data_IF_544517316904
#
_entry.id   IF_544517316904
#
_cell.length_a   1.000
_cell.length_b   1.000
_cell.length_c   1.000
_cell.angle_alpha   90.00
_cell.angle_beta   90.00
_cell.angle_gamma   90.00
#
_symmetry.space_group_name_H-M   'P 1'
#
loop_
_entity.id
_entity.type
_entity.pdbx_description
1 polymer ?
#
# COMPACT_ATOMS: atom_id res chain seq x y z
N UNK A 1 -2.39 20.10 -107.73
CA UNK A 1 -3.48 19.72 -107.17
C UNK A 1 -2.84 18.43 -106.17
N UNK A 2 -3.87 18.27 -105.35
CA UNK A 2 -3.66 17.99 -103.91
C UNK A 2 -3.98 16.34 -104.14
N UNK A 3 -3.87 15.51 -104.36
CA UNK A 3 -3.94 14.43 -102.63
C UNK A 3 -2.92 13.68 -102.03
N UNK A 4 -2.59 14.18 -100.86
CA UNK A 4 -2.85 12.97 -99.93
C UNK A 4 -1.37 12.55 -99.69
N UNK A 5 -0.59 12.23 -98.43
CA UNK A 5 0.13 11.66 -97.55
C UNK A 5 -0.19 11.37 -96.24
N UNK A 6 0.09 10.26 -95.66
CA UNK A 6 -0.33 9.64 -94.13
C UNK A 6 0.22 10.13 -92.82
N UNK A 7 -0.59 10.12 -92.08
CA UNK A 7 -0.39 10.93 -90.39
C UNK A 7 0.39 10.22 -89.35
N UNK A 8 1.09 10.70 -88.44
CA UNK A 8 2.04 10.09 -87.54
C UNK A 8 1.30 10.03 -86.14
N UNK A 9 0.74 8.86 -85.00
CA UNK A 9 0.85 9.04 -83.90
C UNK A 9 0.85 7.62 -82.87
N UNK A 10 2.05 7.71 -82.28
CA UNK A 10 2.63 7.21 -80.56
C UNK A 10 1.81 5.55 -80.55
N UNK A 11 3.09 4.70 -80.26
CA UNK A 11 2.59 3.75 -79.61
C UNK A 11 3.59 3.96 -78.11
N UNK A 12 2.81 3.14 -76.99
CA UNK A 12 3.08 3.62 -75.39
C UNK A 12 3.99 2.86 -74.60
N UNK A 13 5.16 3.32 -74.08
CA UNK A 13 5.78 3.12 -73.30
C UNK A 13 5.03 2.48 -71.76
N UNK A 14 5.16 1.25 -71.20
CA UNK A 14 5.51 1.27 -69.63
C UNK A 14 6.57 -0.02 -69.58
N UNK A 15 7.57 0.03 -68.54
CA UNK A 15 8.30 -0.59 -67.54
C UNK A 15 8.67 -2.22 -67.24
N UNK A 16 9.47 -2.89 -67.85
CA UNK A 16 9.97 -3.93 -67.08
C UNK A 16 11.11 -3.14 -66.54
N UNK A 17 10.73 -2.91 -64.72
CA UNK A 17 12.21 -3.31 -64.11
C UNK A 17 12.93 -4.49 -63.75
N UNK A 18 14.42 -4.84 -64.43
CA UNK A 18 15.14 -5.58 -64.27
C UNK A 18 15.78 -5.15 -63.26
N UNK A 19 15.74 -5.09 -62.01
CA UNK A 19 16.57 -4.85 -60.97
C UNK A 19 18.10 -5.66 -61.20
N UNK A 20 19.00 -5.20 -60.27
CA UNK A 20 19.97 -5.12 -60.49
C UNK A 20 20.80 -6.03 -59.51
N UNK A 21 22.10 -6.98 -59.94
CA UNK A 21 22.27 -7.76 -58.90
C UNK A 21 22.89 -7.12 -57.55
N UNK A 22 23.35 -5.76 -57.60
CA UNK A 22 23.49 -4.96 -56.09
C UNK A 22 22.67 -5.01 -55.42
N UNK A 23 21.46 -4.49 -55.90
CA UNK A 23 19.98 -4.59 -54.71
C UNK A 23 19.47 -6.10 -54.39
N UNK A 24 19.94 -7.39 -54.67
CA UNK A 24 19.91 -8.45 -54.12
C UNK A 24 20.51 -9.11 -53.54
N UNK A 25 22.04 -8.38 -53.82
CA UNK A 25 22.67 -8.96 -52.45
C UNK A 25 22.32 -7.81 -51.08
N UNK A 26 22.02 -6.66 -51.13
CA UNK A 26 21.51 -6.04 -50.20
C UNK A 26 20.08 -6.75 -49.24
N UNK A 27 19.19 -6.93 -50.28
CA UNK A 27 17.92 -7.38 -49.85
C UNK A 27 18.49 -8.65 -48.92
N UNK A 28 18.93 -10.05 -49.39
CA UNK A 28 19.71 -10.94 -48.80
C UNK A 28 20.24 -10.58 -47.52
N UNK A 29 21.39 -9.81 -47.44
CA UNK A 29 22.09 -9.02 -46.22
C UNK A 29 21.03 -8.79 -45.34
N UNK A 30 20.16 -8.16 -45.75
CA UNK A 30 18.73 -7.64 -44.34
C UNK A 30 17.86 -8.77 -44.00
N UNK A 31 18.13 -9.12 -45.07
CA UNK A 31 17.05 -10.99 -44.46
C UNK A 31 17.77 -11.15 -43.57
N UNK A 32 18.86 -11.91 -43.93
CA UNK A 32 20.01 -12.45 -43.07
C UNK A 32 20.10 -11.91 -41.64
N UNK A 33 19.79 -11.12 -41.20
CA UNK A 33 20.18 -10.06 -40.53
C UNK A 33 18.65 -10.39 -39.34
N UNK A 34 17.52 -10.48 -40.01
CA UNK A 34 16.21 -9.93 -39.52
C UNK A 34 15.92 -11.33 -39.00
N UNK A 35 16.20 -12.57 -39.69
CA UNK A 35 16.04 -13.78 -39.40
C UNK A 35 17.54 -14.33 -37.99
N UNK A 36 18.48 -13.67 -37.97
CA UNK A 36 19.12 -13.70 -37.16
C UNK A 36 18.43 -12.84 -35.49
N UNK A 37 17.98 -11.68 -35.81
CA UNK A 37 17.02 -11.19 -34.81
C UNK A 37 16.05 -11.90 -33.95
N UNK A 38 15.44 -12.22 -35.12
CA UNK A 38 14.02 -13.06 -34.81
C UNK A 38 14.71 -14.76 -34.21
N UNK A 39 15.71 -15.06 -34.66
CA UNK A 39 15.78 -16.58 -33.66
C UNK A 39 16.19 -16.11 -32.51
N UNK A 40 17.08 -14.83 -31.95
CA UNK A 40 17.39 -14.25 -30.71
C UNK A 40 16.61 -14.01 -29.85
N UNK A 41 15.04 -13.84 -30.84
CA UNK A 41 14.36 -13.12 -29.68
C UNK A 41 13.55 -14.40 -29.23
N UNK A 42 13.63 -15.24 -30.21
CA UNK A 42 12.58 -16.48 -29.81
C UNK A 42 13.32 -17.51 -28.92
N UNK A 43 14.70 -17.02 -28.79
CA UNK A 43 15.76 -17.77 -27.71
C UNK A 43 15.62 -17.39 -26.63
N UNK A 44 15.52 -15.90 -26.65
CA UNK A 44 15.22 -15.14 -25.20
C UNK A 44 13.87 -15.78 -24.54
N UNK A 45 12.85 -15.64 -25.54
CA UNK A 45 11.56 -15.95 -24.87
C UNK A 45 11.53 -17.10 -24.26
N UNK A 46 12.56 -18.33 -24.93
CA UNK A 46 11.91 -19.37 -24.82
C UNK A 46 12.92 -19.91 -23.26
N UNK A 47 13.78 -19.08 -23.44
CA UNK A 47 14.57 -18.83 -22.03
C UNK A 47 13.74 -18.40 -20.77
N UNK A 48 13.15 -17.43 -20.71
CA UNK A 48 12.27 -16.62 -19.67
C UNK A 48 10.59 -17.23 -19.93
N UNK A 49 10.55 -18.26 -20.84
CA UNK A 49 9.25 -19.05 -20.52
C UNK A 49 8.78 -19.51 -19.40
N UNK A 50 10.20 -20.50 -18.86
CA UNK A 50 9.57 -21.97 -17.66
C UNK A 50 9.89 -20.54 -16.56
N UNK A 51 10.82 -19.56 -16.06
CA UNK A 51 10.26 -18.63 -15.46
C UNK A 51 8.91 -17.74 -15.43
N UNK A 52 8.42 -17.59 -16.59
CA UNK A 52 7.16 -16.71 -16.58
C UNK A 52 6.20 -17.52 -16.38
N UNK A 53 6.22 -18.80 -16.80
CA UNK A 53 4.94 -19.72 -16.14
C UNK A 53 5.25 -20.53 -14.92
N UNK A 54 5.69 -20.68 -14.48
CA UNK A 54 6.36 -20.48 -12.99
C UNK A 54 5.34 -19.62 -11.78
N UNK A 55 6.18 -18.38 -12.00
CA UNK A 55 5.42 -17.00 -11.68
C UNK A 55 4.04 -17.17 -12.30
N UNK A 56 3.27 -17.47 -13.10
CA UNK A 56 2.16 -17.86 -13.23
C UNK A 56 1.42 -18.42 -12.84
N UNK A 57 2.15 -19.91 -12.74
CA UNK A 57 1.55 -20.79 -11.58
C UNK A 57 1.56 -20.40 -10.12
N UNK A 58 2.11 -20.07 -9.83
CA UNK A 58 2.20 -19.39 -8.25
C UNK A 58 1.39 -18.39 -7.98
N UNK A 59 1.23 -17.62 -8.96
CA UNK A 59 -0.24 -16.53 -9.04
C UNK A 59 -1.13 -16.32 -9.18
N UNK A 60 -1.34 -17.89 -10.11
CA UNK A 60 -3.19 -18.11 -10.47
C UNK A 60 -3.80 -18.44 -8.87
N UNK A 61 -3.29 -19.19 -7.97
CA UNK A 61 -4.41 -19.75 -7.34
C UNK A 61 -4.44 -18.29 -6.44
N UNK A 62 -3.75 -17.49 -6.13
CA UNK A 62 -3.94 -16.15 -5.32
C UNK A 62 -4.95 -14.94 -6.43
N UNK A 63 -4.82 -15.33 -7.79
CA UNK A 63 -5.38 -14.28 -8.49
C UNK A 63 -7.16 -15.13 -8.41
N UNK A 64 -7.16 -16.33 -8.36
CA UNK A 64 -8.26 -17.04 -8.25
C UNK A 64 -9.38 -17.31 -7.00
N UNK A 65 -8.02 -16.82 -6.02
CA UNK A 65 -9.02 -16.62 -4.65
C UNK A 65 -9.18 -14.72 -4.95
N UNK A 66 -8.54 -13.66 -5.14
CA UNK A 66 -8.55 -12.66 -5.00
C UNK A 66 -10.17 -12.37 -6.26
N UNK A 67 -10.40 -13.69 -7.27
CA UNK A 67 -11.69 -13.21 -8.01
C UNK A 67 -12.88 -13.84 -7.58
N UNK A 68 -12.52 -14.79 -6.51
CA UNK A 68 -13.65 -15.43 -5.94
C UNK A 68 -14.04 -14.44 -4.45
N UNK A 69 -13.26 -13.78 -3.80
CA UNK A 69 -13.85 -12.36 -3.39
C UNK A 69 -14.30 -11.28 -3.56
N UNK A 70 -13.77 -10.74 -4.86
CA UNK A 70 -14.64 -9.69 -5.50
C UNK A 70 -15.78 -9.75 -5.57
N UNK A 71 -15.93 -11.47 -6.53
CA UNK A 71 -17.11 -11.74 -7.29
C UNK A 71 -18.58 -11.57 -6.75
N UNK A 72 -18.91 -11.46 -5.33
CA UNK A 72 -20.02 -11.13 -4.39
C UNK A 72 -19.81 -9.35 -4.35
N UNK A 73 -18.92 -8.77 -4.23
CA UNK A 73 -18.94 -7.24 -4.45
C UNK A 73 -19.20 -6.84 -5.44
N UNK A 74 -19.05 -7.80 -6.94
CA UNK A 74 -19.10 -7.43 -8.15
C UNK A 74 -20.65 -7.32 -8.48
N UNK A 75 -20.93 -8.40 -8.24
CA UNK A 75 -22.76 -8.37 -8.10
C UNK A 75 -23.32 -7.67 -7.50
N UNK A 76 -23.24 -7.47 -6.14
CA UNK A 76 -23.82 -6.26 -5.66
C UNK A 76 -23.72 -4.94 -6.08
N UNK A 77 -22.54 -4.93 -6.85
CA UNK A 77 -22.28 -3.42 -7.61
C UNK A 77 -23.29 -3.66 -8.61
N UNK A 78 -23.51 -4.53 -9.23
CA UNK A 78 -24.37 -4.69 -10.68
C UNK A 78 -25.73 -4.91 -10.41
N UNK A 79 -26.32 -5.52 -9.03
CA UNK A 79 -27.56 -5.21 -8.42
C UNK A 79 -27.86 -4.00 -8.16
N UNK A 80 -27.20 -3.02 -7.75
CA UNK A 80 -27.29 -1.86 -7.64
C UNK A 80 -27.96 -0.87 -8.36
N UNK A 81 -29.51 -0.48 -7.98
CA UNK A 81 -30.78 0.20 -8.61
C UNK A 81 -29.84 1.24 -9.54
N UNK A 82 -29.15 1.79 -9.60
CA UNK A 82 -28.19 3.12 -10.52
C UNK A 82 -27.82 1.94 -11.92
N UNK A 83 -26.91 1.08 -11.50
CA UNK A 83 -26.49 0.03 -12.57
C UNK A 83 -27.52 -0.40 -13.48
N UNK A 84 -28.34 -0.85 -11.94
CA UNK A 84 -29.23 -1.32 -13.43
C UNK A 84 -30.28 -0.76 -13.95
N UNK A 85 -30.32 0.64 -13.65
CA UNK A 85 -31.32 1.77 -14.46
C UNK A 85 -30.16 1.92 -15.51
N UNK A 86 -29.15 1.97 -15.84
CA UNK A 86 -28.14 2.70 -16.73
C UNK A 86 -27.81 1.43 -17.84
N UNK A 87 -27.87 0.19 -17.32
CA UNK A 87 -28.04 -1.20 -17.96
C UNK A 87 -29.21 -1.37 -18.71
N UNK A 88 -30.20 -1.32 -18.59
CA UNK A 88 -31.58 -0.98 -19.15
C UNK A 88 -31.66 -0.16 -20.31
N UNK A 89 -31.08 1.17 -19.77
CA UNK A 89 -30.53 1.90 -21.15
C UNK A 89 -30.20 1.86 -22.25
N UNK A 90 -28.97 1.29 -21.70
CA UNK A 90 -27.77 1.14 -23.01
C UNK A 90 -27.66 0.04 -23.69
N UNK A 91 -28.33 -1.18 -22.93
CA UNK A 91 -28.32 -2.44 -23.91
C UNK A 91 -29.03 -2.75 -24.89
N UNK A 92 -30.16 -1.83 -25.15
CA UNK A 92 -30.52 -1.21 -26.67
C UNK A 92 -29.33 -1.05 -27.89
N UNK A 93 -28.48 -0.49 -27.41
CA UNK A 93 -27.75 0.36 -28.03
C UNK A 93 -26.21 -0.14 -28.63
N UNK A 94 -26.13 -1.19 -28.16
CA UNK A 94 -24.49 -1.77 -28.18
C UNK A 94 -25.26 -2.54 -29.79
N UNK A 95 -23.86 -2.23 -30.49
CA UNK A 95 -23.79 -2.62 -31.72
C UNK A 95 -23.78 -4.66 -31.46
N UNK A 96 -24.30 -5.50 -32.70
CA UNK A 96 -24.43 -6.86 -32.70
C UNK A 96 -22.66 -7.52 -32.52
N UNK A 97 -22.14 -6.57 -32.94
CA UNK A 97 -20.30 -7.06 -33.26
C UNK A 97 -19.69 -6.86 -32.11
N UNK A 98 -20.41 -5.78 -31.27
CA UNK A 98 -19.64 -5.84 -29.66
C UNK A 98 -20.05 -7.49 -29.01
N UNK A 99 -21.18 -7.30 -29.42
CA UNK A 99 -22.38 -8.48 -28.34
C UNK A 99 -21.37 -9.95 -28.82
N UNK A 100 -20.97 -10.07 -29.89
CA UNK A 100 -20.55 -11.47 -30.40
C UNK A 100 -19.10 -11.41 -30.73
N UNK A 101 -17.56 -10.86 -30.16
CA UNK A 101 -16.52 -10.86 -30.53
C UNK A 101 -16.42 -12.00 -29.71
N UNK A 102 -15.65 -12.93 -30.46
CA UNK A 102 -15.13 -14.17 -30.24
C UNK A 102 -14.25 -14.19 -28.72
N UNK A 103 -13.43 -13.02 -28.27
CA UNK A 103 -12.12 -12.53 -26.72
C UNK A 103 -13.44 -12.20 -25.97
N UNK A 104 -14.61 -12.17 -25.77
CA UNK A 104 -15.17 -11.96 -24.64
C UNK A 104 -16.35 -13.02 -24.24
N UNK A 105 -16.28 -14.39 -24.36
CA UNK A 105 -16.61 -16.03 -23.82
C UNK A 105 -15.93 -15.59 -22.35
N UNK A 106 -15.69 -15.29 -21.97
CA UNK A 106 -14.89 -15.65 -20.62
C UNK A 106 -14.87 -14.21 -19.77
N UNK A 107 -15.31 -13.23 -19.90
CA UNK A 107 -15.96 -12.23 -19.38
C UNK A 107 -17.32 -11.52 -19.35
N UNK A 108 -18.38 -12.35 -19.16
CA UNK A 108 -19.47 -11.47 -18.97
C UNK A 108 -19.44 -10.11 -18.78
N UNK A 109 -19.70 -9.05 -19.69
CA UNK A 109 -19.66 -7.77 -19.73
C UNK A 109 -20.65 -7.73 -19.00
N UNK A 110 -20.95 -6.63 -17.81
CA UNK A 110 -21.14 -6.00 -17.32
C UNK A 110 -20.70 -4.47 -18.05
N UNK A 111 -20.65 -4.03 -18.95
CA UNK A 111 -20.04 -2.91 -19.29
C UNK A 111 -20.73 -1.31 -18.34
N UNK A 112 -20.64 -1.15 -17.31
CA UNK A 112 -20.84 -0.17 -16.55
C UNK A 112 -19.70 0.84 -16.47
N UNK A 113 -19.15 1.48 -17.64
CA UNK A 113 -18.02 2.25 -17.60
C UNK A 113 -18.19 3.64 -16.83
N UNK A 114 -17.64 3.86 -15.42
CA UNK A 114 -17.23 5.30 -15.14
C UNK A 114 -17.03 4.98 -13.24
N UNK A 115 -16.44 4.12 -13.13
CA UNK A 115 -15.49 4.27 -11.91
C UNK A 115 -14.16 3.47 -12.07
N UNK A 116 -13.27 4.09 -11.32
CA UNK A 116 -11.81 3.69 -11.03
C UNK A 116 -10.90 3.98 -12.63
N UNK A 117 -10.00 4.80 -13.03
CA UNK A 117 -9.32 5.29 -13.66
C UNK A 117 -7.60 4.99 -12.93
N UNK A 118 -7.94 3.33 -13.11
CA UNK A 118 -6.57 2.68 -12.61
C UNK A 118 -6.47 1.34 -13.77
N UNK A 119 -6.74 1.66 -14.75
CA UNK A 119 -5.92 0.23 -15.51
C UNK A 119 -5.47 0.98 -17.19
N UNK A 120 -5.62 1.78 -17.63
CA UNK A 120 -5.14 3.14 -18.94
C UNK A 120 -3.89 2.88 -18.81
N UNK A 121 -2.28 3.08 -17.85
CA UNK A 121 -1.41 3.17 -17.93
C UNK A 121 -0.65 2.42 -18.63
N UNK A 122 -0.72 1.13 -19.03
CA UNK A 122 -0.08 0.37 -19.23
C UNK A 122 -0.30 -0.11 -21.08
N UNK A 123 -0.41 0.83 -22.28
CA UNK A 123 -0.35 0.40 -23.50
C UNK A 123 -0.65 1.39 -24.67
N UNK A 124 0.15 2.09 -25.18
CA UNK A 124 0.03 2.57 -26.22
C UNK A 124 -0.73 3.86 -26.51
N UNK A 125 0.42 4.70 -26.10
CA UNK A 125 0.25 6.13 -27.05
C UNK A 125 -0.51 5.72 -28.72
N UNK A 126 -0.84 6.51 -29.11
CA UNK A 126 -1.16 6.88 -30.58
C UNK A 126 -2.73 6.96 -31.01
N UNK A 127 -3.44 7.73 -31.18
CA UNK A 127 -4.45 8.77 -31.68
C UNK A 127 -4.82 9.70 -31.60
N UNK A 128 -4.91 10.94 -31.88
CA UNK A 128 -5.30 11.72 -31.92
C UNK A 128 -6.75 11.93 -31.97
N UNK A 129 -7.60 12.76 -31.34
CA UNK A 129 -8.89 12.98 -31.54
C UNK A 129 -9.38 14.09 -30.60
N UNK A 130 -10.37 15.27 -30.84
CA UNK A 130 -10.46 16.61 -30.55
C UNK A 130 -11.55 16.49 -29.24
N UNK A 131 -11.47 17.66 -28.42
CA UNK A 131 -12.12 18.29 -27.32
C UNK A 131 -13.56 18.21 -27.72
N UNK A 132 -14.32 17.46 -26.70
CA UNK A 132 -15.58 18.58 -26.56
C UNK A 132 -16.03 17.58 -25.42
N UNK A 133 -17.22 18.62 -24.36
CA UNK A 133 -18.49 17.46 -23.55
C UNK A 133 -17.65 16.39 -22.37
N UNK A 134 -17.27 17.43 -20.99
CA UNK A 134 -17.61 16.80 -20.12
C UNK A 134 -17.04 17.93 -18.90
N UNK A 135 -18.04 18.89 -19.28
CA UNK A 135 -18.05 20.53 -18.10
C UNK A 135 -19.23 20.71 -17.72
N UNK A 136 -20.01 20.01 -17.24
CA UNK A 136 -21.55 20.46 -16.65
C UNK A 136 -22.22 19.45 -15.55
N UNK A 137 -21.17 19.08 -14.58
CA UNK A 137 -22.00 18.34 -13.48
C UNK A 137 -22.07 19.18 -12.23
N UNK A 138 -20.94 20.20 -12.01
CA UNK A 138 -20.79 21.04 -10.97
C UNK A 138 -21.91 22.47 -11.08
N UNK A 139 -22.52 22.70 -10.06
CA UNK A 139 -22.75 24.59 -9.89
C UNK A 139 -24.54 24.07 -9.87
N UNK A 140 -25.31 24.28 -8.50
CA UNK A 140 -26.27 24.95 -7.90
C UNK A 140 -25.95 24.75 -6.27
N UNK A 141 -25.26 25.42 -5.35
CA UNK A 141 -25.52 26.30 -4.80
C UNK A 141 -26.64 26.55 -3.87
N UNK A 142 -26.56 27.66 -2.75
CA UNK A 142 -25.60 28.04 -2.08
C UNK A 142 -25.60 28.37 -0.32
N UNK A 143 -25.37 28.49 0.77
CA UNK A 143 -24.64 29.01 1.91
C UNK A 143 -23.81 29.43 2.40
N UNK A 144 -23.13 30.31 2.63
CA UNK A 144 -23.09 31.75 3.07
C UNK A 144 -21.84 31.42 4.11
N UNK A 145 -21.14 32.64 4.11
CA UNK A 145 -19.74 32.83 4.88
C UNK A 145 -20.01 33.74 5.99
N UNK A 146 -19.78 33.61 6.92
CA UNK A 146 -19.56 34.88 7.86
C UNK A 146 -18.50 34.95 8.68
N UNK A 147 -17.71 36.05 8.75
CA UNK A 147 -16.59 36.87 8.61
C UNK A 147 -16.27 36.82 10.42
N UNK A 148 -15.20 36.39 10.74
CA UNK A 148 -14.67 36.97 12.33
C UNK A 148 -15.15 37.81 12.87
N UNK A 149 -15.47 37.81 14.32
CA UNK A 149 -14.74 38.98 15.35
C UNK A 149 -14.34 38.25 16.52
N UNK A 150 -13.66 38.93 16.96
CA UNK A 150 -12.63 38.94 18.34
C UNK A 150 -13.19 39.83 19.80
N UNK A 151 -13.99 39.78 20.95
CA UNK A 151 -13.41 39.98 21.77
C UNK A 151 -12.58 39.57 22.92
N UNK A 152 -11.62 40.19 23.45
CA UNK A 152 -10.51 39.84 24.28
C UNK A 152 -11.40 40.49 25.65
N UNK A 153 -11.98 39.71 27.00
CA UNK A 153 -11.35 39.98 28.17
C UNK A 153 -10.87 39.21 29.08
N UNK A 154 -10.37 39.05 29.87
CA UNK A 154 -10.03 38.44 31.36
C UNK A 154 -10.51 37.62 32.50
N UNK A 155 -9.18 37.12 32.48
CA UNK A 155 -8.96 36.01 33.77
C UNK A 155 -9.86 35.58 34.92
N UNK A 156 -10.58 34.40 35.28
CA UNK A 156 -10.16 34.18 36.26
C UNK A 156 -9.52 32.92 36.70
N UNK A 157 -8.89 32.14 38.17
CA UNK A 157 -8.85 31.05 37.88
C UNK A 157 -10.07 30.03 38.91
N UNK A 158 -9.50 28.96 38.25
CA UNK A 158 -9.81 28.04 39.23
C UNK A 158 -9.51 26.88 38.84
N UNK A 159 -8.18 25.96 39.74
CA UNK A 159 -6.90 25.19 39.63
C UNK A 159 -7.77 23.95 40.22
N UNK A 160 -7.49 22.68 39.18
CA UNK A 160 -7.27 21.53 39.22
C UNK A 160 -6.34 20.64 38.51
N UNK A 161 -5.44 20.39 39.07
CA UNK A 161 -3.87 19.79 38.17
C UNK A 161 -4.31 18.55 37.72
N UNK A 162 -4.40 18.30 36.50
CA UNK A 162 -4.34 17.09 35.58
C UNK A 162 -3.70 17.79 34.49
N UNK A 163 -2.19 18.43 34.54
CA UNK A 163 -1.08 19.03 33.63
C UNK A 163 -0.41 17.74 32.93
N UNK A 164 -1.18 17.20 31.84
CA UNK A 164 -0.68 16.64 30.86
C UNK A 164 0.65 17.48 30.33
N UNK A 165 1.47 17.71 30.90
CA UNK A 165 3.12 17.90 30.50
C UNK A 165 2.73 18.61 29.31
N UNK A 166 3.18 20.33 28.99
CA UNK A 166 3.90 20.22 27.51
C UNK A 166 4.51 20.00 27.12
N UNK A 167 4.33 19.92 25.32
CA UNK A 167 5.01 18.88 24.64
C UNK A 167 6.44 19.67 25.07
N UNK A 168 7.74 18.56 25.30
CA UNK A 168 9.05 19.03 25.21
C UNK A 168 9.94 19.14 23.97
N UNK A 169 9.51 19.63 22.98
CA UNK A 169 9.48 19.92 21.27
C UNK A 169 8.65 19.63 20.58
N UNK A 170 9.44 20.07 19.19
CA UNK A 170 8.10 19.57 17.93
C UNK A 170 8.11 18.08 17.95
N UNK A 171 6.81 16.96 17.60
CA UNK A 171 6.76 16.27 17.16
C UNK A 171 8.37 15.40 16.63
N UNK A 172 8.52 14.60 16.93
CA UNK A 172 9.38 13.47 16.18
C UNK A 172 9.09 12.56 15.28
N UNK A 173 10.13 12.26 14.35
CA UNK A 173 9.80 11.33 13.32
C UNK A 173 10.56 10.38 13.44
N UNK A 174 10.39 8.76 12.89
CA UNK A 174 11.00 7.79 12.77
C UNK A 174 10.33 6.91 12.03
N UNK A 175 10.83 5.85 11.93
CA UNK A 175 10.82 4.95 11.02
C UNK A 175 10.10 3.08 11.30
N UNK A 176 9.77 2.11 10.52
CA UNK A 176 9.47 1.15 11.50
C UNK A 176 9.46 0.03 10.25
N UNK A 177 10.25 -0.78 10.87
CA UNK A 177 11.13 -1.81 9.59
C UNK A 177 10.64 -3.55 9.97
N UNK A 178 11.10 -4.19 9.05
CA UNK A 178 10.85 -5.64 8.97
C UNK A 178 11.82 -6.33 8.36
N UNK A 179 11.49 -7.85 8.54
CA UNK A 179 12.45 -8.42 6.86
C UNK A 179 12.36 -7.98 5.67
N UNK A 180 11.32 -7.48 5.40
CA UNK A 180 11.02 -6.93 4.00
C UNK A 180 11.72 -5.62 3.45
N UNK A 181 12.32 -5.08 4.49
CA UNK A 181 12.90 -3.75 3.86
C UNK A 181 14.59 -4.50 3.82
N UNK A 182 14.84 -5.57 4.34
CA UNK A 182 16.20 -6.09 3.99
C UNK A 182 17.70 -5.05 4.78
N UNK A 183 18.74 -5.50 4.29
CA UNK A 183 19.59 -4.29 4.63
C UNK A 183 19.49 -2.43 4.69
N UNK A 184 19.46 -2.06 5.74
CA UNK A 184 19.75 -0.61 6.39
C UNK A 184 20.92 0.16 6.39
N UNK A 185 21.05 1.17 5.79
CA UNK A 185 21.75 2.05 6.13
C UNK A 185 21.52 2.98 7.28
N UNK A 186 21.85 2.86 8.94
CA UNK A 186 20.94 3.11 9.43
C UNK A 186 21.37 4.72 9.78
N UNK A 187 23.42 5.30 9.29
CA UNK A 187 23.30 6.32 9.41
C UNK A 187 22.91 7.49 7.98
N UNK A 188 22.60 7.15 7.29
CA UNK A 188 21.65 7.79 6.02
C UNK A 188 20.12 7.99 6.68
N UNK A 189 19.78 6.75 7.69
CA UNK A 189 18.04 7.23 8.09
C UNK A 189 18.25 8.24 9.48
N UNK A 190 18.97 8.40 10.47
CA UNK A 190 19.95 9.17 11.24
C UNK A 190 20.06 10.52 10.81
N UNK A 191 20.35 10.20 9.20
CA UNK A 191 21.33 11.44 8.23
C UNK A 191 19.80 12.17 7.72
N UNK A 192 18.60 11.51 7.23
CA UNK A 192 17.44 11.93 7.40
C UNK A 192 16.55 12.15 8.10
N UNK A 193 16.81 12.76 9.60
CA UNK A 193 16.65 13.08 10.71
C UNK A 193 15.48 12.52 11.26
N UNK A 194 15.24 10.81 11.14
CA UNK A 194 14.75 9.99 11.79
C UNK A 194 15.31 9.80 13.19
N UNK A 195 14.62 9.72 14.56
CA UNK A 195 15.50 9.78 15.54
C UNK A 195 14.60 8.44 16.24
N UNK A 196 13.69 7.52 16.05
CA UNK A 196 13.19 6.48 16.44
C UNK A 196 12.79 5.37 15.78
N UNK A 197 13.09 3.76 15.39
CA UNK A 197 12.42 2.98 15.15
C UNK A 197 11.70 2.16 15.62
N UNK A 198 10.89 1.22 15.25
CA UNK A 198 10.14 -0.02 15.77
C UNK A 198 10.75 -1.01 14.95
N UNK A 199 11.43 -2.32 15.08
CA UNK A 199 12.08 -3.44 14.32
C UNK A 199 10.26 -4.75 14.63
N UNK A 200 10.59 -5.27 13.97
CA UNK A 200 9.64 -6.63 13.97
C UNK A 200 11.10 -7.47 14.74
N UNK A 201 10.35 -8.24 15.32
CA UNK A 201 11.20 -8.56 16.62
C UNK A 201 10.45 -10.36 15.86
N UNK A 202 9.26 -10.88 16.02
CA UNK A 202 8.31 -11.76 15.88
C UNK A 202 6.81 -11.99 15.66
N UNK A 203 6.72 -12.58 14.79
CA UNK A 203 5.08 -12.67 14.32
C UNK A 203 4.52 -14.27 14.79
N UNK A 204 3.65 -13.94 15.44
CA UNK A 204 2.83 -15.40 15.96
C UNK A 204 4.18 -16.02 17.04
N UNK A 205 3.90 -18.04 16.86
CA UNK A 205 4.98 -18.53 17.73
C UNK A 205 5.91 -18.74 16.92
N UNK A 206 6.19 -18.66 15.43
CA UNK A 206 6.56 -19.61 14.49
C UNK A 206 8.14 -18.71 13.78
N UNK A 207 7.23 -17.28 14.05
CA UNK A 207 8.33 -15.99 12.86
C UNK A 207 9.39 -15.58 14.00
N UNK A 208 10.44 -15.69 13.90
CA UNK A 208 11.76 -14.62 14.13
C UNK A 208 12.14 -14.01 13.11
N UNK A 209 12.25 -12.46 12.87
CA UNK A 209 12.81 -11.62 12.25
C UNK A 209 14.44 -12.13 11.75
N UNK A 210 14.77 -12.78 10.83
CA UNK A 210 16.42 -12.70 10.75
C UNK A 210 16.94 -11.89 10.28
N UNK A 211 16.69 -10.66 10.59
CA UNK A 211 17.11 -9.19 10.30
C UNK A 211 17.24 -8.35 11.29
N UNK A 212 16.53 -8.95 12.71
CA UNK A 212 16.22 -8.04 14.03
C UNK A 212 17.53 -7.45 14.96
N UNK A 213 18.31 -8.70 14.91
CA UNK A 213 19.33 -8.29 15.76
C UNK A 213 20.71 -7.07 14.64
N UNK A 214 20.33 -6.97 13.34
CA UNK A 214 21.07 -6.24 12.44
C UNK A 214 20.27 -4.85 12.71
N UNK A 215 19.18 -4.96 12.89
CA UNK A 215 18.05 -3.72 12.37
C UNK A 215 17.84 -2.83 13.38
N UNK A 216 18.14 -3.84 14.38
CA UNK A 216 17.21 -3.03 15.92
C UNK A 216 19.17 -2.57 16.28
N UNK A 217 19.82 -2.80 16.46
CA UNK A 217 21.13 -2.78 17.29
C UNK A 217 22.14 -1.49 16.69
N UNK A 218 21.95 -2.31 15.07
CA UNK A 218 22.20 -0.87 13.90
C UNK A 218 21.84 0.64 14.27
N UNK A 219 20.24 0.62 14.17
CA UNK A 219 19.61 2.02 14.40
C UNK A 219 20.41 2.45 15.60
N UNK A 220 20.59 1.62 16.93
CA UNK A 220 20.96 2.25 18.39
C UNK A 220 22.56 2.55 18.15
N UNK A 221 23.36 1.95 17.39
CA UNK A 221 24.67 2.36 16.61
C UNK A 221 24.59 3.63 15.99
N UNK A 222 23.75 3.69 15.45
CA UNK A 222 23.75 5.02 14.34
C UNK A 222 22.93 6.30 15.08
N UNK A 223 22.57 5.86 16.33
CA UNK A 223 22.24 7.48 17.52
C UNK A 223 20.61 7.34 17.41
N UNK A 224 19.45 6.02 16.94
CA UNK A 224 17.96 6.22 17.08
C UNK A 224 17.89 5.19 18.16
N UNK A 225 16.45 5.95 18.72
CA UNK A 225 15.88 5.06 20.04
C UNK A 225 15.54 4.06 18.97
N UNK A 226 15.49 2.43 19.96
CA UNK A 226 15.14 1.76 18.63
C UNK A 226 13.60 0.71 19.74
N UNK A 227 12.77 0.49 19.47
CA UNK A 227 11.83 -0.57 19.68
C UNK A 227 11.96 -1.44 19.19
N UNK A 228 10.88 -2.64 19.87
CA UNK A 228 10.83 -4.09 18.86
C UNK A 228 8.92 -3.84 18.94
N UNK A 229 8.84 -4.50 17.57
CA UNK A 229 7.17 -5.21 18.08
C UNK A 229 7.00 -6.49 17.67
N UNK A 230 6.02 -7.00 18.10
CA UNK A 230 5.46 -8.55 17.81
C UNK A 230 4.22 -8.46 17.07
N UNK A 231 4.05 -9.08 16.06
CA UNK A 231 2.52 -9.29 14.86
C UNK A 231 2.04 -10.58 15.80
N UNK A 232 1.13 -9.97 16.40
CA UNK A 232 -0.39 -10.93 17.31
C UNK A 232 -0.66 -12.11 16.08
N UNK A 233 -0.68 -13.09 16.72
CA UNK A 233 -1.39 -14.45 16.00
C UNK A 233 -2.10 -15.02 17.28
N UNK A 234 -3.40 -14.34 17.56
CA UNK A 234 -4.00 -14.61 18.73
C UNK A 234 -5.08 -16.22 18.90
N UNK A 235 -4.87 -16.59 17.38
CA UNK A 235 -5.31 -18.19 17.12
C UNK A 235 -4.04 -19.30 17.17
N UNK A 236 -2.95 -18.60 17.57
CA UNK A 236 -1.97 -19.82 17.36
C UNK A 236 -1.25 -19.77 18.35
N UNK A 237 -1.63 -19.37 19.53
CA UNK A 237 -1.91 -19.33 20.74
C UNK A 237 -2.06 -18.49 22.15
N UNK A 238 -1.69 -18.64 23.43
CA UNK A 238 -2.56 -17.97 24.36
C UNK A 238 -1.73 -16.43 24.40
N UNK A 239 -2.06 -15.51 24.84
CA UNK A 239 -1.10 -13.97 24.55
C UNK A 239 0.71 -13.90 25.69
N UNK A 240 0.24 -14.53 26.78
CA UNK A 240 1.10 -15.08 27.56
C UNK A 240 2.68 -15.47 26.78
N UNK A 241 2.08 -16.95 26.12
CA UNK A 241 3.14 -17.75 24.97
C UNK A 241 3.89 -16.74 23.72
N UNK A 242 2.94 -16.14 23.01
CA UNK A 242 3.93 -14.82 22.46
C UNK A 242 4.14 -13.40 22.93
N UNK A 243 4.20 -13.16 24.02
CA UNK A 243 4.83 -12.25 25.07
C UNK A 243 6.34 -13.06 25.78
N UNK A 244 6.17 -13.96 25.93
CA UNK A 244 7.37 -14.49 26.46
C UNK A 244 8.20 -14.48 25.55
N UNK A 245 7.68 -15.42 23.96
CA UNK A 245 8.80 -15.59 22.77
C UNK A 245 9.15 -14.32 22.10
N UNK A 246 8.40 -13.27 22.44
CA UNK A 246 9.04 -12.08 22.20
C UNK A 246 9.86 -11.26 22.97
N UNK A 247 9.56 -11.36 23.80
CA UNK A 247 10.59 -10.87 24.92
C UNK A 247 11.95 -11.78 24.89
N UNK A 248 12.14 -12.70 24.75
CA UNK A 248 13.38 -14.13 24.71
C UNK A 248 14.00 -13.30 23.14
N UNK A 249 13.37 -12.74 21.69
CA UNK A 249 14.02 -12.85 21.06
C UNK A 249 14.77 -10.84 20.92
N UNK A 250 13.74 -10.01 21.60
CA UNK A 250 13.75 -8.67 21.74
C UNK A 250 14.83 -7.90 22.67
N UNK A 251 15.00 -9.52 23.84
CA UNK A 251 16.28 -9.27 25.18
C UNK A 251 16.39 -7.34 25.23
N UNK A 252 15.04 -7.10 25.80
CA UNK A 252 14.86 -5.92 26.40
C UNK A 252 15.59 -5.46 27.51
N UNK A 253 16.52 -4.52 26.95
CA UNK A 253 17.44 -3.58 27.35
C UNK A 253 16.39 -2.50 28.62
N UNK A 254 17.01 -1.99 29.31
CA UNK A 254 16.35 -0.55 30.14
C UNK A 254 17.94 0.40 30.13
N UNK A 255 17.80 0.93 28.88
CA UNK A 255 19.31 1.45 28.56
C UNK A 255 18.84 2.98 28.35
N UNK A 256 17.94 3.80 28.20
CA UNK A 256 17.54 4.77 27.83
C UNK A 256 17.19 5.15 26.51
N UNK A 257 17.60 3.98 25.14
CA UNK A 257 17.54 3.80 24.28
C UNK A 257 16.94 2.88 23.63
N UNK A 258 15.76 1.93 24.71
CA UNK A 258 15.08 1.02 24.49
C UNK A 258 13.50 1.19 24.65
N UNK A 259 12.60 1.34 23.39
CA UNK A 259 11.47 1.92 23.81
C UNK A 259 10.79 0.74 24.63
N UNK A 260 9.09 1.32 25.24
CA UNK A 260 8.62 0.18 25.33
C UNK A 260 8.35 -1.15 24.34
N UNK A 261 8.09 -2.08 24.69
CA UNK A 261 7.82 -3.37 23.56
C UNK A 261 6.06 -3.38 22.85
N UNK A 262 6.08 -2.97 21.91
CA UNK A 262 4.76 -3.07 20.79
C UNK A 262 4.35 -4.40 20.78
N UNK A 263 2.72 -4.31 21.30
CA UNK A 263 1.94 -5.31 20.67
C UNK A 263 1.46 -4.57 19.23
N UNK A 264 1.44 -5.52 18.46
CA UNK A 264 0.94 -4.73 16.93
C UNK A 264 -0.38 -6.21 16.73
N UNK A 265 -1.45 -5.38 16.96
CA UNK A 265 -2.85 -6.00 17.09
C UNK A 265 -3.41 -5.03 15.42
N UNK A 266 -3.54 -6.14 14.48
CA UNK A 266 -4.67 -6.18 13.01
C UNK A 266 -5.02 -7.55 12.93
N UNK A 267 -6.00 -7.43 11.48
CA UNK A 267 -6.70 -7.85 11.05
C UNK A 267 -5.44 -9.46 10.20
N UNK A 268 -6.43 -10.52 10.45
CA UNK A 268 -5.08 -12.08 9.95
C UNK A 268 -5.01 -11.52 8.70
N UNK A 269 -4.10 -11.39 8.12
CA UNK A 269 -3.15 -11.42 6.88
C UNK A 269 -3.84 -12.64 5.84
N UNK A 270 -3.84 -13.56 6.29
CA UNK A 270 -4.96 -14.72 5.50
C UNK A 270 -6.22 -14.57 5.43
N UNK A 271 -6.86 -14.03 5.78
CA UNK A 271 -8.59 -13.96 5.98
C UNK A 271 -9.07 -12.64 6.31
N UNK A 272 -8.45 -11.37 6.92
CA UNK A 272 -9.16 -10.40 7.15
C UNK A 272 -10.25 -10.55 8.45
N UNK A 273 -10.24 -11.55 8.79
CA UNK A 273 -11.11 -11.99 10.05
C UNK A 273 -10.13 -10.73 11.84
N UNK A 274 -11.26 -11.81 12.80
CA UNK A 274 -10.36 -11.02 14.11
C UNK A 274 -9.76 -12.73 14.09
N UNK A 275 -9.15 -12.90 13.94
CA UNK A 275 -8.29 -14.34 14.16
C UNK A 275 -9.37 -15.36 14.99
N UNK A 276 -10.62 -15.41 13.64
CA UNK A 276 -11.79 -16.70 14.49
C UNK A 276 -12.34 -16.51 16.29
N UNK A 277 -12.02 -15.11 16.80
CA UNK A 277 -12.18 -15.15 17.96
C UNK A 277 -13.39 -13.88 18.46
N UNK A 278 -14.05 -14.06 19.13
CA UNK A 278 -14.72 -13.25 20.07
C UNK A 278 -14.29 -11.72 20.25
N UNK A 279 -15.27 -11.12 20.62
CA UNK A 279 -14.35 -9.76 20.99
C UNK A 279 -13.87 -10.40 22.60
N UNK A 280 -14.24 -10.74 23.37
CA UNK A 280 -13.81 -11.05 24.63
C UNK A 280 -12.47 -12.17 24.80
N UNK A 281 -12.56 -12.93 23.86
CA UNK A 281 -11.52 -14.09 23.87
C UNK A 281 -9.83 -12.69 23.09
N UNK A 282 -10.70 -11.90 22.60
CA UNK A 282 -9.42 -10.75 22.12
C UNK A 282 -8.95 -9.86 22.94
N UNK A 283 -10.24 -9.70 23.92
CA UNK A 283 -9.49 -9.08 25.73
C UNK A 283 -8.60 -9.82 26.17
N UNK A 284 -9.39 -10.98 26.36
CA UNK A 284 -7.90 -12.05 27.49
C UNK A 284 -6.70 -12.34 26.45
N UNK A 285 -6.75 -12.45 25.81
CA UNK A 285 -6.05 -12.60 25.22
C UNK A 285 -4.38 -11.32 25.10
N UNK A 286 -5.34 -10.20 25.06
CA UNK A 286 -4.75 -8.90 24.56
C UNK A 286 -4.17 -8.65 26.49
N UNK A 287 -4.87 -9.08 26.87
CA UNK A 287 -4.35 -8.76 28.42
C UNK A 287 -3.43 -9.90 29.03
N UNK A 288 -3.70 -11.05 28.64
CA UNK A 288 -2.16 -12.07 29.15
C UNK A 288 -1.08 -11.30 28.34
N UNK A 289 -0.79 -11.05 27.34
CA UNK A 289 0.07 -10.42 26.45
C UNK A 289 0.40 -9.28 27.45
N UNK A 290 -0.17 -8.15 27.39
CA UNK A 290 0.17 -6.80 27.90
C UNK A 290 0.76 -7.40 29.41
N UNK A 291 0.19 -7.94 30.50
CA UNK A 291 0.75 -8.47 31.63
C UNK A 291 1.72 -9.08 31.62
N UNK A 292 2.13 -10.31 30.71
CA UNK A 292 3.42 -10.46 30.74
C UNK A 292 4.36 -10.40 30.05
N UNK A 293 4.16 -9.10 29.43
CA UNK A 293 5.63 -7.82 29.08
C UNK A 293 5.76 -6.88 30.31
N UNK A 294 4.35 -6.61 31.08
CA UNK A 294 4.77 -5.84 32.16
C UNK A 294 5.34 -6.51 33.21
N UNK A 295 5.16 -8.10 33.89
CA UNK A 295 5.50 -8.61 34.72
C UNK A 295 7.51 -8.95 34.06
N UNK A 296 7.75 -8.89 32.90
CA UNK A 296 8.77 -9.25 32.47
C UNK A 296 10.10 -7.69 32.30
N UNK A 297 9.21 -7.04 31.78
CA UNK A 297 10.06 -5.59 31.72
C UNK A 297 10.01 -4.21 32.34
N UNK A 298 8.82 -4.49 33.21
CA UNK A 298 8.34 -3.32 34.38
C UNK A 298 7.21 -2.06 33.04
N UNK A 299 7.29 -2.41 32.17
CA UNK A 299 6.90 -1.68 31.00
C UNK A 299 5.61 -1.92 30.49
N UNK A 300 4.55 -0.80 30.46
CA UNK A 300 3.28 -1.38 29.69
C UNK A 300 3.54 -1.27 28.13
N UNK A 301 3.18 -2.36 27.56
CA UNK A 301 3.43 -2.44 25.92
C UNK A 301 2.76 -0.83 25.46
N UNK A 302 3.49 -0.58 24.61
CA UNK A 302 2.37 0.34 23.17
C UNK A 302 1.43 -0.66 22.16
N UNK A 303 0.48 -0.41 22.11
CA UNK A 303 -0.52 -1.26 21.29
C UNK A 303 -0.23 -0.45 20.06
N UNK A 304 0.02 -0.91 18.40
CA UNK A 304 -0.46 -0.87 17.64
C UNK A 304 -1.72 -1.16 17.06
N UNK A 305 -2.54 -0.44 16.39
CA UNK A 305 -3.58 -0.95 15.59
C UNK A 305 -3.99 0.17 14.87
N UNK A 306 -4.86 -0.10 13.62
CA UNK A 306 -5.78 1.12 13.05
C UNK A 306 -7.20 1.05 13.78
N UNK A 307 -8.26 2.34 13.38
CA UNK A 307 -8.92 2.38 14.17
C UNK A 307 -10.15 1.41 13.52
N UNK A 308 -10.71 0.32 12.50
CA UNK A 308 -11.62 -0.23 11.70
C UNK A 308 -11.21 -1.95 12.52
N UNK A 309 -9.71 -2.67 12.62
CA UNK A 309 -9.22 -3.26 13.65
C UNK A 309 -10.03 -3.28 15.15
N UNK A 310 -9.39 -1.86 15.50
CA UNK A 310 -10.05 -1.57 17.12
C UNK A 310 -11.47 -1.82 17.26
N UNK A 311 -12.51 -1.41 16.38
CA UNK A 311 -13.94 -1.02 16.23
C UNK A 311 -14.56 -2.23 16.29
N UNK A 312 -13.83 -3.52 15.32
CA UNK A 312 -14.49 -4.64 14.56
C UNK A 312 -14.20 -5.53 15.70
N UNK A 313 -12.69 -5.93 16.02
CA UNK A 313 -12.20 -7.46 16.60
C UNK A 313 -12.17 -6.57 18.20
N UNK A 314 -12.02 -5.21 18.86
CA UNK A 314 -11.48 -5.13 19.83
C UNK A 314 -13.53 -4.30 20.74
N UNK A 315 -14.06 -4.54 19.79
CA UNK A 315 -15.49 -3.67 20.56
C UNK A 315 -15.65 -2.27 20.90
N UNK A 316 -14.55 -1.25 20.64
CA UNK A 316 -14.13 -0.24 20.89
C UNK A 316 -13.98 -0.23 22.56
N UNK A 317 -13.28 -0.93 23.12
CA UNK A 317 -12.98 -1.05 24.05
C UNK A 317 -12.26 0.15 24.72
N UNK A 318 -12.44 0.55 26.26
CA UNK A 318 -11.43 1.70 27.04
C UNK A 318 -10.79 0.79 27.68
N UNK A 319 -11.01 -0.86 28.19
CA UNK A 319 -10.07 -1.53 28.62
C UNK A 319 -8.36 -1.60 28.45
N UNK A 320 -7.88 -0.96 27.89
CA UNK A 320 -6.48 -0.80 27.57
C UNK A 320 -6.08 0.89 27.32
N UNK A 321 -6.82 1.36 27.70
CA UNK A 321 -7.08 3.08 27.72
C UNK A 321 -5.63 3.75 28.62
N UNK A 322 -5.22 3.01 29.59
CA UNK A 322 -3.63 3.01 29.87
C UNK A 322 -2.49 2.90 29.02
N UNK A 323 -3.01 1.81 27.86
CA UNK A 323 -1.71 1.81 27.20
C UNK A 323 -1.11 3.05 26.39
N UNK A 324 -0.24 3.26 25.74
CA UNK A 324 0.30 4.16 24.64
C UNK A 324 -0.51 3.23 23.40
N UNK A 325 -0.93 4.40 22.61
CA UNK A 325 -0.99 4.19 21.25
C UNK A 325 -0.37 4.56 20.06
N UNK A 326 -0.18 3.49 18.94
CA UNK A 326 0.32 3.91 17.71
C UNK A 326 -0.42 3.56 17.14
N UNK A 327 -1.26 4.42 16.06
CA UNK A 327 -2.20 4.02 15.58
C UNK A 327 -1.70 4.30 13.55
N UNK A 328 -2.54 3.44 13.26
CA UNK A 328 -2.07 3.25 11.69
C UNK A 328 -3.25 3.72 10.90
N UNK A 329 -2.88 5.03 10.44
CA UNK A 329 -3.99 6.15 9.42
C UNK A 329 -3.19 6.96 8.44
N UNK A 330 -3.25 6.52 7.57
CA UNK A 330 -2.73 7.05 5.98
C UNK A 330 -3.38 7.74 5.12
N UNK A 331 -2.48 8.56 4.48
CA UNK A 331 -2.99 9.57 3.82
C UNK A 331 -3.81 10.54 4.12
N UNK A 332 -3.85 10.75 5.98
CA UNK A 332 -5.03 11.85 6.28
C UNK A 332 -4.62 12.72 7.14
N UNK A 333 -4.75 14.28 7.18
CA UNK A 333 -4.57 15.25 7.98
C UNK A 333 -4.60 14.79 9.72
N UNK A 334 -5.89 14.50 9.72
CA UNK A 334 -5.83 13.98 11.15
C UNK A 334 -6.62 12.69 10.96
N UNK A 335 -5.85 11.75 12.23
CA UNK A 335 -6.42 10.50 12.14
C UNK A 335 -7.10 10.35 13.31
N UNK A 336 -8.16 9.30 13.25
CA UNK A 336 -9.64 9.29 13.92
C UNK A 336 -9.27 8.29 15.16
N UNK A 337 -8.88 9.12 16.29
CA UNK A 337 -8.41 8.29 17.66
C UNK A 337 -9.52 6.94 18.42
N UNK A 338 -9.06 5.82 17.77
CA UNK A 338 -10.07 4.76 18.41
C UNK A 338 -10.25 4.36 19.82
N UNK A 339 -11.64 4.72 20.24
CA UNK A 339 -12.00 5.02 21.36
C UNK A 339 -12.01 4.07 22.15
N UNK A 340 -11.25 4.82 23.58
CA UNK A 340 -10.52 4.08 24.36
C UNK A 340 -9.27 4.79 24.94
N UNK A 341 -8.89 5.48 23.48
CA UNK A 341 -7.64 6.05 24.10
C UNK A 341 -7.68 7.71 23.95
N UNK A 342 -7.05 8.12 24.49
CA UNK A 342 -7.30 10.08 24.79
C UNK A 342 -7.19 10.56 23.37
N UNK A 343 -5.95 10.03 22.83
CA UNK A 343 -4.90 10.58 21.95
C UNK A 343 -4.11 8.97 21.10
N UNK A 344 -3.56 9.44 20.08
CA UNK A 344 -2.70 8.80 19.91
C UNK A 344 -1.35 9.22 20.45
N UNK A 345 0.13 8.43 21.04
CA UNK A 345 1.23 8.48 21.10
C UNK A 345 1.91 8.71 19.73
N UNK A 346 2.10 7.68 18.89
CA UNK A 346 3.01 7.44 17.69
C UNK A 346 1.50 7.26 16.62
N UNK A 347 2.16 8.01 15.36
CA UNK A 347 1.15 7.88 14.55
C UNK A 347 2.02 7.17 13.08
N UNK A 348 1.68 6.18 12.53
CA UNK A 348 2.33 5.58 10.95
C UNK A 348 1.14 6.61 10.61
N UNK A 349 1.32 6.97 9.30
CA UNK A 349 1.17 8.54 8.63
C UNK A 349 1.12 7.94 6.91
N UNK A 350 2.37 6.86 6.40
CA UNK A 350 2.52 6.70 5.61
C UNK A 350 3.17 5.21 4.86
N UNK A 351 2.83 4.71 4.35
CA UNK A 351 3.64 3.11 3.84
C UNK A 351 3.94 3.05 3.01
N UNK A 352 4.05 4.85 2.24
CA UNK A 352 5.17 4.95 0.89
C UNK A 352 6.07 6.14 0.92
N UNK A 353 6.70 5.92 2.47
CA UNK A 353 7.86 6.72 2.06
C UNK A 353 8.89 6.52 1.63
N UNK A 354 9.99 7.48 1.47
CA UNK A 354 10.96 6.99 1.15
C UNK A 354 12.22 7.58 2.01
N UNK A 355 12.80 7.02 2.75
CA UNK A 355 13.48 7.47 3.64
C UNK A 355 15.19 6.92 3.15
N UNK A 356 16.08 7.77 3.08
CA UNK A 356 17.63 7.64 3.18
C UNK A 356 18.00 6.78 3.63
N UNK A 357 18.86 5.26 2.87
CA UNK A 357 19.31 4.70 3.91
C UNK A 357 18.05 3.02 4.01
N UNK A 358 16.76 3.20 3.33
CA UNK A 358 16.06 2.00 3.21
C UNK A 358 15.45 2.05 1.50
N UNK A 359 15.46 0.63 1.26
CA UNK A 359 15.29 0.37 0.21
C UNK A 359 13.73 0.09 -0.22
N UNK A 360 13.03 1.21 -1.18
CA UNK A 360 11.30 1.01 -1.73
C UNK A 360 11.08 1.90 -0.63
N UNK A 361 9.98 1.70 -0.39
CA UNK A 361 8.74 2.35 0.32
C UNK A 361 8.89 1.68 1.74
N UNK A 362 8.46 3.06 2.71
CA UNK A 362 9.22 2.28 4.19
C UNK A 362 7.92 3.33 4.88
N UNK A 363 7.59 2.71 6.06
CA UNK A 363 6.23 2.99 7.20
C UNK A 363 7.47 4.49 7.67
N UNK A 364 6.43 5.69 7.82
CA UNK A 364 6.77 6.55 8.40
C UNK A 364 6.36 6.94 9.73
N UNK A 365 6.45 6.91 11.07
CA UNK A 365 6.02 7.32 12.27
C UNK A 365 6.35 9.12 12.33
N UNK A 366 5.32 9.74 12.94
CA UNK A 366 5.45 10.22 14.21
C UNK A 366 5.35 10.32 15.24
N UNK A 367 6.16 10.56 16.76
CA UNK A 367 5.86 10.68 17.92
C UNK A 367 5.28 12.09 18.68
N UNK A 368 3.92 12.08 18.94
CA UNK A 368 3.45 13.30 19.36
C UNK A 368 4.49 14.43 19.90
N UNK A 369 5.26 13.73 20.69
CA UNK A 369 5.72 14.88 21.75
C UNK A 369 7.18 15.02 21.59
N UNK A 370 7.98 15.69 22.08
CA UNK A 370 9.90 15.80 21.55
C UNK A 370 10.51 15.24 22.03
N UNK A 371 11.86 14.90 21.25
CA UNK A 371 12.92 14.17 21.58
C UNK A 371 13.35 13.77 23.28
N UNK A 372 13.07 14.44 24.25
CA UNK A 372 13.51 14.14 25.38
C UNK A 372 12.33 13.48 26.04
N UNK A 373 10.97 13.54 25.32
CA UNK A 373 10.19 12.54 26.17
C UNK A 373 9.88 11.38 25.56
N UNK A 374 10.60 11.21 24.10
CA UNK A 374 10.76 9.93 23.35
C UNK A 374 11.79 9.21 24.53
N UNK A 375 12.86 10.00 25.06
CA UNK A 375 14.11 9.49 25.50
C UNK A 375 13.44 9.22 27.03
N UNK A 376 12.40 9.14 27.57
CA UNK A 376 11.98 9.69 28.92
C UNK A 376 11.00 7.96 28.96
N UNK A 377 10.97 8.28 27.56
CA UNK A 377 9.46 6.81 27.62
C UNK A 377 10.59 5.49 26.91
N UNK A 378 11.65 5.71 27.02
CA UNK A 378 12.95 4.82 26.74
C UNK A 378 13.38 4.10 27.96
N UNK A 379 13.92 5.09 29.06
CA UNK A 379 14.19 4.68 30.37
C UNK A 379 13.17 4.50 30.89
#
# INVERSE_FOLDING_TARGET
>A
MKPETPDHSRSPESNDHVSTPKHEANERGWQAKATGVDDALRTAVDRVRPAAHRVGQWLAPLIQRLMQWLTPLLQRVQDAPAVRRLRERVAPHVPDSVKNAPRLRSMQVGAGIAAVGIVGLIIGGLAGGDDRDVEEAAMASPMEQKKAENPQTRAETTSGDNTQDAPLGPPVEGIDVSNHNGNIDWKKVAGDNKKFTFVLASDGTDFANPKYSEQYHGAKDAGLIAGAYHFARPDDSDGATQANRFLDIMDYQNDGKTLPPVLDLEVDPNGGSCYDMSVDQMHQWTKAFNDTVKQRTGKDPIIYANPSFWKQCMGSTDTFSNHNLWLAAYEVDSPTVPKGFQDWDFWQYTDKGNVAGVGGNTDINQYKEGIERLKELAG
#
